data_IF_531338143356
#
_entry.id   IF_531338143356
#
_cell.length_a   1.000
_cell.length_b   1.000
_cell.length_c   1.000
_cell.angle_alpha   90.00
_cell.angle_beta   90.00
_cell.angle_gamma   90.00
#
_symmetry.space_group_name_H-M   'P 1'
#
loop_
_entity.id
_entity.type
_entity.pdbx_description
1 polymer ?
#
# COMPACT_ATOMS: atom_id res chain seq x y z
N UNK A 1 11.30 19.59 -15.68
CA UNK A 1 11.30 18.48 -16.36
C UNK A 1 11.82 17.21 -15.94
N UNK A 2 12.70 16.30 -15.00
CA UNK A 2 13.07 15.50 -14.57
C UNK A 2 12.34 14.70 -13.61
N UNK A 3 11.76 15.55 -12.93
CA UNK A 3 10.66 14.72 -11.98
C UNK A 3 9.63 14.55 -12.69
N UNK A 4 9.18 14.71 -13.73
CA UNK A 4 8.02 14.48 -14.66
C UNK A 4 8.41 12.85 -15.22
N UNK A 5 9.58 13.08 -15.87
CA UNK A 5 10.66 11.60 -16.03
C UNK A 5 10.69 10.57 -15.09
N UNK A 6 11.11 10.66 -14.12
CA UNK A 6 10.81 10.44 -12.89
C UNK A 6 9.64 9.84 -12.39
N UNK A 7 8.90 10.07 -12.35
CA UNK A 7 7.68 9.63 -12.14
C UNK A 7 7.01 9.26 -13.22
N UNK A 8 7.26 9.29 -14.76
CA UNK A 8 6.35 8.57 -15.54
C UNK A 8 7.11 6.92 -15.63
N UNK A 9 8.79 6.87 -15.67
CA UNK A 9 9.37 5.42 -14.88
C UNK A 9 8.90 4.89 -14.26
N UNK A 10 9.33 5.25 -12.78
CA UNK A 10 8.38 5.04 -12.14
C UNK A 10 7.25 4.39 -11.91
N UNK A 11 6.30 4.99 -12.55
CA UNK A 11 5.09 4.89 -12.64
C UNK A 11 4.50 3.46 -13.49
N UNK A 12 5.44 3.19 -14.48
CA UNK A 12 5.33 2.27 -15.55
C UNK A 12 6.37 1.17 -14.83
N UNK A 13 7.49 0.96 -14.37
CA UNK A 13 7.81 0.23 -13.25
C UNK A 13 7.28 -0.38 -12.73
N UNK A 14 6.17 0.04 -11.61
CA UNK A 14 5.17 -0.43 -10.47
C UNK A 14 4.27 -1.09 -11.43
N UNK A 15 3.66 -0.32 -12.52
CA UNK A 15 2.59 -1.13 -13.44
C UNK A 15 3.20 -2.34 -13.83
N UNK A 16 4.15 -2.61 -14.65
CA UNK A 16 4.94 -3.57 -15.32
C UNK A 16 5.07 -4.96 -13.69
N UNK A 17 4.98 -4.10 -12.74
CA UNK A 17 5.01 -5.15 -11.51
C UNK A 17 4.41 -5.78 -10.62
N UNK A 18 3.28 -4.76 -10.79
CA UNK A 18 1.90 -5.60 -10.76
C UNK A 18 1.34 -6.83 -11.98
N UNK A 19 1.75 -6.37 -13.15
CA UNK A 19 1.54 -7.43 -14.12
C UNK A 19 2.54 -8.94 -13.64
N UNK A 20 3.57 -8.58 -13.34
CA UNK A 20 4.42 -9.19 -13.01
C UNK A 20 3.40 -9.93 -11.73
N UNK A 21 3.41 -9.47 -10.86
CA UNK A 21 2.93 -10.39 -9.34
C UNK A 21 1.27 -11.41 -9.92
N UNK A 22 0.65 -10.89 -11.07
CA UNK A 22 -0.69 -11.13 -11.70
C UNK A 22 -0.07 -12.35 -12.38
N UNK A 23 0.97 -12.29 -13.24
CA UNK A 23 1.38 -13.67 -14.09
C UNK A 23 1.94 -14.66 -13.45
N UNK A 24 2.43 -14.45 -12.48
CA UNK A 24 3.39 -15.04 -11.40
C UNK A 24 2.37 -16.21 -10.82
N UNK A 25 1.71 -15.39 -10.02
CA UNK A 25 -0.10 -16.46 -9.47
C UNK A 25 -0.54 -17.06 -10.70
N UNK A 26 -1.17 -16.82 -11.85
CA UNK A 26 -1.26 -17.56 -12.95
C UNK A 26 -0.59 -18.64 -13.54
N UNK A 27 0.88 -18.51 -13.43
CA UNK A 27 1.68 -19.34 -14.08
C UNK A 27 1.97 -20.57 -12.54
N UNK A 28 1.44 -20.61 -11.52
CA UNK A 28 1.35 -21.38 -10.65
C UNK A 28 -0.18 -21.97 -9.89
N UNK A 29 -1.05 -21.78 -10.91
CA UNK A 29 -2.61 -21.50 -11.16
C UNK A 29 -2.78 -21.39 -9.54
N UNK A 30 -2.42 -20.36 -8.90
CA UNK A 30 -3.16 -19.94 -7.83
C UNK A 30 -3.96 -18.69 -8.23
N UNK A 31 -4.69 -18.42 -6.82
CA UNK A 31 -5.51 -17.42 -6.71
C UNK A 31 -4.50 -15.47 -7.24
N UNK A 32 -5.35 -14.49 -7.49
CA UNK A 32 -4.57 -13.53 -7.54
C UNK A 32 -4.45 -12.55 -6.29
N UNK A 33 -5.03 -12.77 -5.16
CA UNK A 33 -5.20 -12.53 -4.07
C UNK A 33 -3.75 -11.03 -3.70
N UNK A 34 -2.64 -11.35 -3.85
CA UNK A 34 -1.45 -10.74 -3.70
C UNK A 34 -1.70 -9.49 -5.09
N UNK A 35 -2.08 -9.57 -6.44
CA UNK A 35 -2.04 -8.58 -7.42
C UNK A 35 -3.23 -7.90 -6.82
N UNK A 36 -4.41 -7.96 -6.27
CA UNK A 36 -5.34 -7.68 -5.90
C UNK A 36 -4.89 -6.28 -4.96
N UNK A 37 -4.28 -7.02 -3.92
CA UNK A 37 -3.67 -6.68 -2.67
C UNK A 37 -2.41 -5.30 -2.82
N UNK A 38 -1.83 -5.52 -4.18
CA UNK A 38 -0.84 -4.59 -4.30
C UNK A 38 -1.78 -3.66 -5.11
N UNK A 39 -2.67 -3.77 -6.02
CA UNK A 39 -3.41 -2.90 -6.78
C UNK A 39 -4.10 -1.90 -5.88
N UNK A 40 -4.77 -2.07 -4.75
CA UNK A 40 -4.91 -1.31 -3.46
C UNK A 40 -4.00 -0.06 -2.98
N UNK A 41 -2.27 -0.84 -2.87
CA UNK A 41 -1.29 0.26 -2.47
C UNK A 41 -1.03 1.04 -4.28
N UNK A 42 -1.07 0.71 -5.05
CA UNK A 42 -0.66 1.70 -6.40
C UNK A 42 -2.01 2.39 -6.47
N UNK A 43 -3.55 2.78 -5.90
CA UNK A 43 -4.44 3.33 -5.64
C UNK A 43 -4.00 4.45 -5.16
N UNK A 44 -3.06 3.81 -3.78
CA UNK A 44 -2.75 5.47 -3.03
C UNK A 44 -1.47 6.41 -3.66
N UNK A 45 -0.66 5.33 -4.43
CA UNK A 45 0.60 5.85 -5.01
C UNK A 45 0.24 6.69 -6.45
N UNK A 46 -1.08 6.05 -7.21
CA UNK A 46 -1.84 6.84 -8.59
C UNK A 46 -2.12 8.79 -8.43
N UNK A 47 -3.37 8.47 -6.84
CA UNK A 47 -3.73 9.37 -6.36
C UNK A 47 -2.62 10.74 -5.87
N UNK A 48 -1.68 10.21 -5.13
CA UNK A 48 -0.50 11.56 -4.69
C UNK A 48 0.60 12.30 -5.83
N UNK A 49 0.60 10.97 -6.53
CA UNK A 49 1.67 11.33 -7.95
C UNK A 49 1.15 11.73 -9.18
N UNK A 50 -0.49 11.52 -9.52
CA UNK A 50 -0.71 11.72 -10.91
C UNK A 50 -2.05 12.13 -10.79
N UNK A 51 -3.29 11.19 -10.30
CA UNK A 51 -4.63 11.78 -10.18
C UNK A 51 -5.08 12.96 -9.50
N UNK A 52 -4.56 13.41 -8.00
CA UNK A 52 -5.09 14.86 -7.40
C UNK A 52 -4.24 15.71 -8.30
N UNK A 53 -2.90 15.70 -8.72
CA UNK A 53 -2.06 16.58 -9.54
C UNK A 53 -2.83 17.07 -10.43
N UNK A 54 -2.89 15.96 -11.67
CA UNK A 54 -3.96 16.22 -12.57
C UNK A 54 -5.25 16.74 -12.70
N UNK A 55 -6.05 16.52 -11.27
CA UNK A 55 -7.02 17.67 -11.21
C UNK A 55 -7.16 18.67 -10.74
N UNK A 56 -6.07 18.39 -9.89
CA UNK A 56 -5.91 20.32 -9.39
C UNK A 56 -5.36 21.27 -10.52
N UNK A 57 -4.32 20.64 -11.94
CA UNK A 57 -4.72 21.11 -12.66
C UNK A 57 -3.17 21.47 -12.68
N UNK A 58 -2.49 21.05 -11.79
CA UNK A 58 -0.70 21.20 -11.68
C UNK A 58 0.37 20.22 -10.94
N UNK A 59 1.06 19.98 -11.49
CA UNK A 59 2.58 19.35 -11.14
C UNK A 59 2.88 19.39 -9.90
N UNK A 60 2.73 20.74 -9.58
CA UNK A 60 3.31 21.11 -8.11
C UNK A 60 2.78 20.54 -6.96
N UNK A 61 1.89 20.25 -6.95
CA UNK A 61 0.63 19.24 -6.52
C UNK A 61 1.19 18.28 -5.91
N UNK A 62 1.88 17.51 -6.59
CA UNK A 62 2.52 15.80 -6.23
C UNK A 62 3.96 16.03 -5.19
N UNK A 63 3.81 15.06 -4.70
CA UNK A 63 5.10 14.64 -3.96
C UNK A 63 6.48 14.92 -4.26
N UNK A 64 7.35 15.28 -3.50
CA UNK A 64 9.03 15.18 -4.33
C UNK A 64 10.08 14.21 -3.96
N UNK A 65 10.52 13.61 -4.51
CA UNK A 65 11.56 12.64 -4.56
C UNK A 65 12.72 13.11 -3.49
N UNK A 66 12.54 12.84 -1.89
CA UNK A 66 13.45 12.97 -1.37
C UNK A 66 13.24 12.72 0.28
N UNK A 67 13.95 12.29 1.11
CA UNK A 67 13.53 12.08 2.58
C UNK A 67 12.71 12.89 3.28
N UNK A 68 13.90 14.22 3.71
CA UNK A 68 13.14 15.17 4.44
C UNK A 68 12.24 16.14 3.29
N UNK A 69 11.77 16.22 2.43
CA UNK A 69 11.13 17.16 1.14
C UNK A 69 9.64 15.91 1.33
N UNK A 70 9.32 15.15 1.36
CA UNK A 70 8.07 14.09 1.46
C UNK A 70 7.92 14.28 2.52
N UNK A 71 8.49 14.34 3.79
CA UNK A 71 8.04 14.78 5.02
C UNK A 71 7.54 15.94 4.81
N UNK A 72 7.98 16.83 4.29
CA UNK A 72 7.60 18.18 4.26
C UNK A 72 6.62 18.89 3.92
N UNK A 73 6.36 17.94 2.55
CA UNK A 73 5.06 17.74 1.85
C UNK A 73 3.83 17.32 2.46
N UNK A 74 3.74 15.98 3.23
CA UNK A 74 2.85 15.31 3.97
C UNK A 74 2.77 16.29 5.32
N UNK A 75 3.71 16.96 5.80
CA UNK A 75 3.09 18.13 7.15
C UNK A 75 2.29 19.23 6.01
N UNK A 76 2.64 19.88 5.51
CA UNK A 76 2.11 20.94 4.42
C UNK A 76 0.81 20.99 3.74
N UNK A 77 0.86 19.68 3.72
CA UNK A 77 -0.87 18.70 3.13
C UNK A 77 -1.43 18.88 4.24
N UNK A 78 -1.59 18.67 4.70
CA UNK A 78 -2.62 18.91 6.11
C UNK A 78 -2.24 20.00 6.30
N UNK A 79 -1.40 21.01 6.70
CA UNK A 79 -1.93 22.45 7.25
C UNK A 79 -2.43 22.75 6.16
N UNK A 80 -2.19 22.91 4.98
CA UNK A 80 -3.06 23.41 3.86
C UNK A 80 -4.56 23.12 3.75
N UNK A 81 -4.64 21.62 4.00
CA UNK A 81 -6.39 21.43 4.15
C UNK A 81 -6.64 21.56 5.58
N UNK A 82 -6.63 22.24 6.50
CA UNK A 82 -6.88 22.21 7.40
C UNK A 82 -6.85 21.21 8.59
N UNK A 83 -6.13 20.45 8.71
CA UNK A 83 -5.64 19.33 10.02
C UNK A 83 -6.20 18.06 8.85
N UNK A 84 -5.27 16.83 8.95
CA UNK A 84 -5.68 15.82 8.46
C UNK A 84 -6.85 15.00 9.56
N UNK A 85 -6.55 15.25 10.92
CA UNK A 85 -7.05 14.68 11.68
C UNK A 85 -8.27 14.64 11.73
N UNK A 86 -8.96 15.41 10.88
CA UNK A 86 -10.43 15.66 10.89
C UNK A 86 -11.15 15.14 9.36
N UNK A 87 -10.14 14.76 8.45
CA UNK A 87 -11.02 13.61 7.30
C UNK A 87 -10.91 12.46 8.08
N UNK A 88 -12.28 11.74 7.63
CA UNK A 88 -12.50 10.64 8.03
C UNK A 88 -12.24 9.14 7.29
N UNK A 89 -11.71 9.55 6.12
CA UNK A 89 -11.17 8.30 5.38
C UNK A 89 -9.57 8.68 5.74
N UNK A 90 -9.10 9.87 6.80
CA UNK A 90 -7.59 9.42 7.16
C UNK A 90 -7.97 8.68 8.49
N UNK A 91 -9.01 9.24 8.89
CA UNK A 91 -9.09 8.60 10.22
C UNK A 91 -9.13 6.75 10.30
N UNK A 92 -9.82 6.44 9.54
CA UNK A 92 -10.39 5.44 9.04
C UNK A 92 -9.08 4.33 8.50
N UNK A 93 -7.90 5.69 7.62
CA UNK A 93 -6.67 4.89 7.23
C UNK A 93 -5.87 4.41 8.78
N UNK A 94 -5.70 5.40 9.66
CA UNK A 94 -5.05 4.84 10.65
C UNK A 94 -5.53 3.99 11.25
N UNK A 95 -7.02 3.69 11.30
CA UNK A 95 -7.72 2.52 12.22
C UNK A 95 -6.86 1.63 11.63
N UNK A 96 -7.18 1.43 9.95
CA UNK A 96 -6.79 -0.01 9.78
C UNK A 96 -5.40 -0.19 9.59
N UNK A 97 -3.84 1.04 9.62
CA UNK A 97 -2.82 0.96 9.89
C UNK A 97 -2.34 0.42 11.26
N UNK A 98 -3.04 0.31 12.42
CA UNK A 98 -3.05 -0.01 13.36
C UNK A 98 -3.79 -1.50 13.86
N UNK A 99 -4.66 -1.53 13.25
CA UNK A 99 -5.86 -2.86 12.82
C UNK A 99 -4.98 -3.76 12.42
N UNK A 100 -3.89 -3.51 11.07
CA UNK A 100 -2.94 -4.32 10.69
C UNK A 100 -1.71 -5.04 11.47
N UNK A 101 -1.13 -3.79 12.40
CA UNK A 101 -0.22 -4.27 12.77
C UNK A 101 -0.91 -5.32 14.55
N UNK A 102 -1.87 -4.77 14.68
CA UNK A 102 -2.84 -5.59 15.68
C UNK A 102 -3.08 -7.32 15.64
N UNK A 103 -3.64 -7.19 14.20
CA UNK A 103 -3.94 -8.47 13.90
C UNK A 103 -2.75 -9.05 13.71
N UNK A 104 -1.72 -8.55 12.92
CA UNK A 104 -0.57 -9.73 12.68
C UNK A 104 0.07 -9.87 14.13
N UNK A 105 0.21 -9.19 14.84
CA UNK A 105 0.53 -9.30 16.09
C UNK A 105 0.17 -10.29 16.63
N UNK A 106 -1.23 -10.30 16.93
CA UNK A 106 -2.20 -11.56 17.46
C UNK A 106 -1.99 -12.95 16.47
N UNK A 107 -1.84 -12.69 15.41
CA UNK A 107 -1.93 -13.85 14.23
C UNK A 107 -0.63 -14.47 14.81
N UNK A 108 0.56 -13.88 14.53
CA UNK A 108 1.69 -14.27 14.31
C UNK A 108 1.99 -15.06 15.69
N UNK A 109 1.65 -14.05 17.27
CA UNK A 109 1.60 -14.83 18.34
C UNK A 109 1.20 -16.13 18.71
N UNK A 110 -0.19 -16.42 18.22
CA UNK A 110 -0.92 -17.50 17.74
C UNK A 110 -0.13 -18.86 17.18
N UNK A 111 -0.13 -18.03 16.10
CA UNK A 111 0.50 -19.51 15.06
C UNK A 111 1.52 -19.79 15.83
N UNK A 112 2.91 -19.04 16.52
CA UNK A 112 4.03 -19.83 17.15
C UNK A 112 3.59 -20.24 18.52
N UNK A 113 2.52 -19.87 19.20
CA UNK A 113 2.01 -20.53 20.67
C UNK A 113 1.87 -21.96 20.12
N UNK A 114 0.95 -22.32 19.14
CA UNK A 114 0.49 -23.62 18.48
C UNK A 114 1.09 -23.94 17.87
N UNK A 115 2.32 -23.70 17.35
CA UNK A 115 3.59 -24.30 16.86
C UNK A 115 4.21 -25.97 16.97
N UNK A 116 4.41 -25.76 18.27
CA UNK A 116 4.46 -27.53 18.68
C UNK A 116 2.92 -28.64 18.26
N UNK A 117 1.83 -27.95 17.96
CA UNK A 117 1.05 -28.95 17.46
C UNK A 117 0.97 -29.11 16.03
N UNK A 118 1.86 -28.12 14.57
CA UNK A 118 2.45 -28.04 13.73
C UNK A 118 0.67 -26.89 12.96
N UNK A 119 0.73 -26.14 13.89
CA UNK A 119 0.10 -24.93 13.49
C UNK A 119 0.29 -23.72 12.74
N UNK A 120 1.46 -23.33 12.51
CA UNK A 120 2.06 -23.39 11.12
C UNK A 120 2.12 -23.55 9.93
N UNK A 121 1.83 -25.13 9.82
CA UNK A 121 1.57 -25.74 8.52
C UNK A 121 -0.24 -25.63 8.15
N UNK A 122 -0.45 -24.17 7.85
CA UNK A 122 -1.91 -23.26 8.23
C UNK A 122 -2.76 -24.51 7.02
N UNK A 123 -1.98 -24.87 5.61
CA UNK A 123 -2.94 -25.18 4.49
C UNK A 123 -3.48 -26.62 4.92
N UNK A 124 -2.70 -27.66 6.08
CA UNK A 124 -3.09 -28.87 5.95
C UNK A 124 -3.96 -28.36 7.59
N UNK A 125 -3.70 -27.03 7.98
CA UNK A 125 -5.01 -27.14 9.29
C UNK A 125 -6.23 -26.86 8.77
N UNK A 126 -6.43 -26.16 7.69
CA UNK A 126 -7.33 -25.23 7.11
C UNK A 126 -8.30 -26.75 6.28
N UNK A 127 -7.50 -27.68 5.77
CA UNK A 127 -8.49 -28.51 5.00
C UNK A 127 -8.89 -29.48 5.74
N UNK A 128 -7.55 -30.17 7.05
CA UNK A 128 -8.00 -31.40 7.94
C UNK A 128 -7.98 -31.00 9.19
N UNK A 129 -8.39 -30.35 10.34
CA UNK A 129 -9.13 -29.67 11.68
C UNK A 129 -8.82 -30.70 12.50
#
# INVERSE_FOLDING_TARGET
GWWLMAGFFLTASILLWWVRTWQRAKALGMGNHLAWAFAGAIWLYLVLGLIRPVLMGSWSEAVPFGIFPHLDWTAAFSIRYGNLFYNPFHMLSIAFLYGSVLLFAMHGATVLAVSRFGGDREIDQITDR
#
